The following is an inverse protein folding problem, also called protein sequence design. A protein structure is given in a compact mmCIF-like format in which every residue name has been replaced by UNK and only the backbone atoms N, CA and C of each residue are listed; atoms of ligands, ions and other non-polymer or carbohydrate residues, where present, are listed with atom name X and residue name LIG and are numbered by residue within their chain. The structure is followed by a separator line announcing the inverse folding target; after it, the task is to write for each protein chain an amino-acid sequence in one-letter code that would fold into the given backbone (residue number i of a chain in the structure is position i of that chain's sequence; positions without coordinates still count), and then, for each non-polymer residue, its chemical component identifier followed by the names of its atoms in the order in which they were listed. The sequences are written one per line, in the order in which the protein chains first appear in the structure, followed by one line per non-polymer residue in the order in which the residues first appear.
data_IF_097903112556
#
_entry.id   IF_097903112556
#
_cell.length_a   1.000
_cell.length_b   1.000
_cell.length_c   1.000
_cell.angle_alpha   90.00
_cell.angle_beta   90.00
_cell.angle_gamma   90.00
#
_symmetry.space_group_name_H-M   'P 1'
#
loop_
_entity.id
_entity.type
_entity.pdbx_description
1 polymer ?
#
# COMPACT_ATOMS: atom_id res chain seq x y z
N UNK A 1 -8.50 0.19 54.35
CA UNK A 1 -6.90 -0.41 53.82
C UNK A 1 -6.93 -1.52 53.21
N UNK A 2 -6.69 -2.12 52.28
CA UNK A 2 -6.59 -3.48 51.53
C UNK A 2 -5.31 -3.61 51.79
N UNK A 3 -5.74 -4.96 52.81
CA UNK A 3 -5.04 -6.29 53.67
C UNK A 3 -5.44 -7.30 52.42
N UNK A 4 -5.60 -7.18 51.31
CA UNK A 4 -5.60 -8.62 50.30
C UNK A 4 -4.25 -9.04 49.38
N UNK A 5 -3.99 -9.94 49.65
CA UNK A 5 -2.54 -10.74 48.72
C UNK A 5 -3.35 -10.33 46.93
N UNK A 6 -2.12 -9.52 46.78
CA UNK A 6 -0.56 -9.78 46.78
C UNK A 6 -0.41 -8.52 47.57
N UNK A 7 -1.28 -7.69 47.84
CA UNK A 7 -0.71 -5.64 48.43
C UNK A 7 -0.27 -6.03 49.71
N UNK A 8 -0.12 -6.66 50.74
CA UNK A 8 0.02 -7.07 51.74
C UNK A 8 1.83 -7.43 52.44
N UNK A 9 2.57 -7.45 51.22
CA UNK A 9 3.70 -8.46 51.59
C UNK A 9 4.64 -7.61 51.60
N UNK A 10 5.89 -7.68 53.03
CA UNK A 10 6.48 -6.81 53.36
C UNK A 10 7.85 -6.27 51.77
N UNK A 11 8.23 -5.09 51.75
CA UNK A 11 9.09 -4.49 50.81
C UNK A 11 10.10 -5.35 50.59
N UNK A 12 10.23 -5.84 49.95
CA UNK A 12 11.46 -6.70 49.15
C UNK A 12 12.09 -6.96 47.49
N UNK A 13 13.31 -6.74 47.57
CA UNK A 13 13.92 -6.72 45.69
C UNK A 13 13.11 -7.87 44.93
N UNK A 14 12.24 -9.14 45.57
CA UNK A 14 11.89 -9.88 44.80
C UNK A 14 10.06 -9.60 44.27
N UNK A 15 9.69 -8.18 44.75
CA UNK A 15 8.86 -7.14 43.73
C UNK A 15 9.38 -6.96 42.34
N UNK A 16 10.40 -6.51 41.71
CA UNK A 16 10.60 -6.35 40.84
C UNK A 16 11.05 -7.39 39.69
N UNK A 17 11.38 -8.94 40.66
CA UNK A 17 10.95 -9.75 39.72
C UNK A 17 9.69 -10.90 39.26
N UNK A 18 8.69 -10.53 40.75
CA UNK A 18 7.51 -10.56 40.02
C UNK A 18 6.90 -10.03 39.00
N UNK A 19 6.75 -8.17 39.24
CA UNK A 19 6.36 -7.81 37.68
C UNK A 19 7.46 -7.50 36.13
N UNK A 20 8.49 -8.49 36.64
CA UNK A 20 9.29 -8.58 35.45
C UNK A 20 8.70 -10.05 34.42
N UNK A 21 8.35 -11.09 35.81
CA UNK A 21 7.78 -12.19 34.82
C UNK A 21 6.17 -11.87 34.32
N UNK A 22 5.69 -11.24 35.58
CA UNK A 22 4.29 -10.92 35.18
C UNK A 22 4.34 -10.29 33.37
N UNK A 23 5.08 -8.93 33.53
CA UNK A 23 4.96 -8.12 32.37
C UNK A 23 5.68 -9.24 30.92
N UNK A 24 6.41 -10.27 31.60
CA UNK A 24 6.99 -10.99 30.04
C UNK A 24 5.73 -11.77 29.68
N UNK A 25 5.28 -12.48 30.51
CA UNK A 25 4.35 -13.15 30.65
C UNK A 25 3.15 -13.06 29.84
N UNK A 26 2.25 -11.10 30.41
CA UNK A 26 1.30 -10.55 29.81
C UNK A 26 1.86 -10.09 28.59
N UNK A 27 2.94 -9.87 27.99
CA UNK A 27 3.28 -9.51 26.78
C UNK A 27 3.81 -10.34 25.38
N UNK A 28 3.92 -11.72 26.17
CA UNK A 28 3.43 -12.75 25.29
C UNK A 28 2.19 -13.35 24.99
N UNK A 29 1.25 -13.27 26.03
CA UNK A 29 -0.04 -14.02 26.20
C UNK A 29 -0.62 -12.81 25.15
N UNK A 30 -0.33 -11.25 24.93
CA UNK A 30 -1.41 -10.35 24.21
C UNK A 30 -0.72 -10.39 22.64
N UNK A 31 0.45 -10.78 22.71
CA UNK A 31 1.42 -11.44 21.47
C UNK A 31 0.40 -11.97 20.58
N UNK A 32 0.20 -13.33 21.41
CA UNK A 32 -0.46 -14.40 20.89
C UNK A 32 -2.17 -14.30 20.74
N UNK A 33 -2.77 -13.49 21.46
CA UNK A 33 -3.93 -13.05 21.26
C UNK A 33 -4.07 -12.21 19.89
N UNK A 34 -3.77 -11.09 19.94
CA UNK A 34 -3.36 -10.27 18.40
C UNK A 34 -2.88 -11.31 17.24
N UNK A 35 -2.27 -12.25 17.69
CA UNK A 35 -1.82 -13.22 15.94
C UNK A 35 -2.62 -14.03 15.95
N UNK A 36 -3.29 -14.72 17.13
CA UNK A 36 -4.75 -15.49 16.99
C UNK A 36 -5.92 -14.76 16.18
N UNK A 37 -5.98 -13.61 16.93
CA UNK A 37 -7.19 -12.43 16.13
C UNK A 37 -6.62 -12.26 14.60
N UNK A 38 -5.77 -11.52 14.40
CA UNK A 38 -5.69 -11.61 12.96
C UNK A 38 -5.40 -12.55 12.21
N UNK A 39 -5.29 -13.76 12.00
CA UNK A 39 -5.00 -15.06 11.66
C UNK A 39 -6.74 -15.46 11.61
N UNK A 40 -8.05 -15.21 12.44
CA UNK A 40 -9.02 -15.55 12.32
C UNK A 40 -9.98 -14.17 11.26
N UNK A 41 -9.46 -12.91 11.32
CA UNK A 41 -10.16 -12.31 10.24
C UNK A 41 -9.38 -12.45 9.26
N UNK A 42 -8.31 -13.14 9.16
CA UNK A 42 -7.49 -13.70 7.58
C UNK A 42 -8.55 -14.39 6.95
N UNK A 43 -8.79 -15.42 7.81
CA UNK A 43 -9.73 -17.10 7.72
C UNK A 43 -11.02 -16.29 7.20
N UNK A 44 -11.98 -15.26 7.71
CA UNK A 44 -13.08 -14.93 7.65
C UNK A 44 -13.16 -13.87 6.28
N UNK A 45 -12.49 -13.89 5.60
CA UNK A 45 -12.23 -13.14 4.42
C UNK A 45 -12.50 -14.05 3.36
N UNK A 46 -13.86 -14.33 3.14
CA UNK A 46 -14.30 -15.27 1.95
C UNK A 46 -13.55 -14.90 0.36
N UNK A 47 -12.95 -16.60 -0.04
CA UNK A 47 -12.03 -15.93 -1.39
C UNK A 47 -13.44 -15.20 -1.88
N UNK A 48 -13.26 -13.96 -2.27
CA UNK A 48 -13.99 -13.20 -3.63
C UNK A 48 -13.25 -13.67 -5.02
N UNK A 49 -14.61 -14.27 -5.48
CA UNK A 49 -13.96 -14.70 -6.73
C UNK A 49 -13.14 -14.04 -7.63
N UNK A 50 -12.25 -15.09 -8.21
CA UNK A 50 -10.55 -15.05 -8.84
C UNK A 50 -10.49 -13.87 -10.27
N UNK A 51 -11.25 -12.05 -9.67
CA UNK A 51 -10.89 -11.51 -10.37
C UNK A 51 -9.63 -10.35 -10.06
N UNK A 52 -9.10 -10.46 -9.08
CA UNK A 52 -8.35 -10.08 -8.29
C UNK A 52 -7.24 -10.07 -7.29
N UNK A 53 -5.89 -11.04 -7.91
CA UNK A 53 -5.37 -11.43 -6.15
C UNK A 53 -4.67 -10.41 -5.62
N UNK A 54 -5.30 -10.59 -4.80
CA UNK A 54 -5.76 -9.75 -3.13
C UNK A 54 -3.78 -10.03 -2.73
N UNK A 55 -3.50 -8.34 -2.22
CA UNK A 55 -3.03 -7.82 -1.89
C UNK A 55 -2.10 -8.75 -0.47
N UNK A 56 -1.23 -9.41 -0.26
CA UNK A 56 -1.13 -10.45 0.57
C UNK A 56 0.41 -10.21 0.89
N UNK A 57 0.38 -10.27 2.10
CA UNK A 57 1.81 -10.04 3.16
C UNK A 57 2.45 -11.37 2.45
N UNK A 58 4.11 -10.96 1.44
CA UNK A 58 5.08 -11.94 0.76
C UNK A 58 4.83 -12.12 -0.03
N UNK A 59 3.51 -11.49 -0.86
CA UNK A 59 3.59 -11.96 -2.50
C UNK A 59 3.70 -10.46 -3.29
N UNK A 60 4.89 -10.85 -4.35
CA UNK A 60 4.73 -9.54 -5.68
C UNK A 60 3.40 -9.01 -5.89
N UNK A 61 3.35 -7.84 -5.95
CA UNK A 61 2.41 -7.07 -6.59
C UNK A 61 1.99 -6.93 -7.70
N UNK A 62 0.86 -7.23 -8.58
CA UNK A 62 0.93 -7.44 -9.98
C UNK A 62 0.77 -5.95 -10.60
N UNK A 63 1.13 -5.92 -11.70
CA UNK A 63 0.98 -4.81 -12.28
C UNK A 63 -0.04 -3.58 -12.22
N UNK A 64 -1.73 -4.10 -12.02
CA UNK A 64 -2.93 -3.50 -12.00
C UNK A 64 -3.32 -3.04 -10.67
N UNK A 65 -2.33 -3.66 -9.74
CA UNK A 65 -2.22 -2.89 -8.34
C UNK A 65 -1.09 -2.24 -8.12
N UNK A 66 -0.67 -1.74 -8.69
CA UNK A 66 0.17 -0.52 -8.76
C UNK A 66 -0.64 0.73 -8.29
N UNK A 67 -1.14 0.88 -8.95
CA UNK A 67 -2.37 1.86 -8.80
C UNK A 67 -3.17 2.24 -7.46
N UNK A 68 -3.15 0.94 -6.79
CA UNK A 68 -4.03 1.03 -5.42
C UNK A 68 -3.09 1.34 -4.55
N UNK A 69 -1.84 0.31 -4.56
CA UNK A 69 -0.72 0.32 -3.59
C UNK A 69 0.00 2.34 -3.03
N UNK A 70 0.12 2.70 -4.98
CA UNK A 70 0.03 4.27 -4.67
C UNK A 70 -1.08 5.29 -3.65
N UNK A 71 -2.06 5.13 -4.37
CA UNK A 71 -3.49 5.56 -3.63
C UNK A 71 -3.36 5.13 -2.07
N UNK A 72 -3.08 4.05 -1.89
CA UNK A 72 -3.17 3.81 -0.04
C UNK A 72 -1.63 4.77 0.22
N UNK A 73 -0.89 4.86 -0.34
CA UNK A 73 0.39 5.88 -0.21
C UNK A 73 0.42 6.65 0.08
N UNK A 74 -0.44 8.03 -0.74
CA UNK A 74 -0.02 9.41 -1.50
C UNK A 74 -1.23 9.73 -1.49
N UNK A 75 -2.39 8.91 -1.87
CA UNK A 75 -3.52 9.49 -2.94
C UNK A 75 -3.44 9.01 -4.64
N UNK A 76 -4.72 10.63 -4.45
CA UNK A 76 -4.44 10.54 -6.09
C UNK A 76 -3.41 11.13 -6.58
N UNK A 77 -2.13 11.76 -5.87
CA UNK A 77 -1.30 12.08 -6.28
C UNK A 77 -0.10 11.55 -6.52
N UNK A 78 0.03 10.10 -5.51
CA UNK A 78 0.83 9.08 -5.95
C UNK A 78 -0.01 8.03 -6.77
N UNK A 79 -0.76 7.88 -7.14
CA UNK A 79 -1.64 6.72 -8.70
C UNK A 79 -0.99 8.03 -9.68
N UNK A 80 -1.06 9.51 -9.89
CA UNK A 80 -0.58 10.47 -10.86
C UNK A 80 0.55 9.98 -11.48
N UNK A 81 1.65 10.02 -10.43
CA UNK A 81 2.57 9.92 -10.61
C UNK A 81 3.43 8.67 -10.63
N UNK A 82 2.35 7.45 -10.83
CA UNK A 82 2.60 6.03 -10.48
C UNK A 82 2.37 6.07 -12.46
N UNK A 83 0.95 6.89 -12.85
CA UNK A 83 0.03 6.45 -14.40
C UNK A 83 1.66 7.01 -14.98
N UNK A 84 2.12 8.31 -14.98
CA UNK A 84 3.41 8.60 -15.93
C UNK A 84 4.54 7.50 -15.58
N UNK A 85 4.85 7.25 -14.59
CA UNK A 85 6.10 6.62 -14.80
C UNK A 85 6.13 5.23 -15.15
N UNK A 86 4.96 4.83 -15.07
CA UNK A 86 4.39 3.25 -15.71
C UNK A 86 4.60 3.75 -17.55
N UNK A 87 3.92 5.07 -17.62
CA UNK A 87 3.65 5.28 -19.36
C UNK A 87 5.27 5.11 -19.54
N UNK A 88 6.15 5.87 -19.17
CA UNK A 88 7.57 6.25 -19.65
C UNK A 88 8.09 4.31 -19.61
N UNK A 89 8.35 4.08 -18.41
CA UNK A 89 8.67 2.34 -18.56
C UNK A 89 8.13 1.84 -19.51
N UNK A 90 7.37 1.88 -19.91
CA UNK A 90 6.22 0.91 -20.91
C UNK A 90 6.59 1.52 -22.23
N UNK A 91 7.14 2.86 -22.40
CA UNK A 91 7.27 3.30 -23.84
C UNK A 91 6.06 4.05 -24.54
N UNK A 92 5.20 4.18 -23.65
CA UNK A 92 4.00 4.58 -23.67
C UNK A 92 3.92 6.22 -23.77
N UNK A 93 4.62 6.74 -23.40
CA UNK A 93 5.43 8.15 -23.30
C UNK A 93 6.81 8.56 -23.37
N UNK A 94 7.18 8.86 -24.31
CA UNK A 94 8.56 8.98 -24.99
C UNK A 94 8.95 10.71 -24.52
N UNK A 95 9.87 10.98 -23.95
CA UNK A 95 10.66 12.20 -23.16
C UNK A 95 11.33 12.32 -24.95
N UNK A 96 10.98 13.77 -25.47
CA UNK A 96 11.84 14.04 -26.74
C UNK A 96 12.71 15.29 -26.27
N UNK A 97 13.86 15.29 -25.79
CA UNK A 97 15.03 16.45 -25.35
C UNK A 97 14.98 17.54 -26.13
N UNK A 98 14.92 17.32 -27.51
CA UNK A 98 15.40 18.73 -28.72
C UNK A 98 14.03 19.82 -28.38
N UNK A 99 12.34 19.15 -28.08
CA UNK A 99 11.27 20.13 -28.31
C UNK A 99 10.53 20.08 -26.95
N UNK A 100 11.23 19.15 -25.68
CA UNK A 100 10.94 19.21 -24.23
C UNK A 100 9.55 18.75 -24.24
N UNK A 101 9.39 17.77 -25.12
CA UNK A 101 7.40 17.09 -25.16
C UNK A 101 7.98 15.53 -25.31
N UNK A 102 6.66 15.63 -24.45
CA UNK A 102 6.29 14.06 -24.90
C UNK A 102 5.32 13.68 -25.91
N UNK A 103 5.87 12.58 -26.39
CA UNK A 103 5.43 11.63 -28.23
C UNK A 103 4.89 10.89 -26.96
N UNK A 104 3.63 10.04 -27.90
CA UNK A 104 2.83 9.06 -27.86
C UNK A 104 3.83 8.06 -28.67
N UNK A 105 4.37 6.98 -27.90
CA UNK A 105 4.98 5.58 -28.30
C UNK A 105 4.13 4.68 -28.63
N UNK A 106 4.56 2.96 -29.05
CA UNK A 106 3.41 2.58 -29.39
C UNK A 106 3.12 1.31 -28.00
N UNK A 107 3.93 1.48 -27.36
CA UNK A 107 3.88 0.79 -25.64
C UNK A 107 4.02 -0.59 -26.16
N UNK A 108 4.59 -1.20 -24.87
CA UNK A 108 4.75 -3.06 -24.43
C UNK A 108 3.64 -3.79 -24.52
N UNK A 109 2.96 -2.82 -23.84
CA UNK A 109 1.77 -4.12 -23.18
C UNK A 109 0.30 -3.63 -22.86
N UNK A 110 -0.62 -4.65 -23.29
CA UNK A 110 -1.92 -4.16 -23.01
C UNK A 110 -2.27 -3.30 -21.87
N UNK A 111 -2.58 -2.19 -22.06
CA UNK A 111 -2.77 -0.99 -21.09
C UNK A 111 -4.13 -1.44 -19.61
N UNK A 112 -3.64 -1.30 -18.66
CA UNK A 112 -4.78 -1.44 -17.65
C UNK A 112 -5.87 -0.21 -18.02
N UNK A 113 -7.10 -0.64 -17.67
CA UNK A 113 -8.43 0.09 -18.39
C UNK A 113 -8.11 1.80 -17.67
N UNK A 114 -7.37 2.06 -16.10
CA UNK A 114 -7.23 3.33 -16.11
C UNK A 114 -5.60 4.25 -16.83
N UNK A 115 -4.84 2.92 -16.66
CA UNK A 115 -4.10 3.48 -18.00
C UNK A 115 -4.21 3.62 -19.15
N UNK A 116 -5.03 3.15 -19.49
CA UNK A 116 -6.00 3.24 -21.10
C UNK A 116 -7.05 4.31 -21.37
N UNK A 117 -7.08 5.10 -20.25
CA UNK A 117 -8.22 6.06 -20.37
C UNK A 117 -6.96 7.54 -19.75
N UNK A 118 -6.11 7.43 -19.29
CA UNK A 118 -5.03 8.33 -19.31
C UNK A 118 -4.24 8.56 -20.85
N UNK A 119 -3.98 7.02 -21.42
CA UNK A 119 -3.43 7.18 -22.62
C UNK A 119 -4.51 8.03 -23.92
N UNK A 120 -5.77 7.90 -23.81
CA UNK A 120 -6.81 8.51 -23.95
C UNK A 120 -7.00 9.64 -24.03
N UNK A 121 -6.67 10.08 -22.95
CA UNK A 121 -6.89 11.40 -22.74
C UNK A 121 -5.31 12.32 -23.14
N UNK A 122 -4.69 11.55 -23.44
CA UNK A 122 -2.99 12.45 -24.30
C UNK A 122 -3.55 12.70 -25.20
N UNK A 123 -3.77 11.57 -25.82
CA UNK A 123 -4.47 11.90 -27.29
C UNK A 123 -5.03 12.92 -27.85
N UNK A 124 -5.45 13.62 -27.03
CA UNK A 124 -6.81 14.72 -27.41
C UNK A 124 -6.00 16.44 -26.81
N UNK A 125 -4.51 16.58 -27.57
CA UNK A 125 -3.93 18.15 -27.25
C UNK A 125 -2.80 17.89 -27.19
N UNK A 126 -1.80 19.01 -27.31
CA UNK A 126 -0.57 18.97 -27.08
C UNK A 126 0.10 18.35 -25.80
N UNK A 127 1.49 17.63 -25.73
CA UNK A 127 1.93 17.38 -25.01
C UNK A 127 2.82 17.09 -24.34
N UNK A 128 2.80 18.59 -23.43
CA UNK A 128 3.95 19.54 -22.55
C UNK A 128 3.45 18.50 -21.43
N UNK A 129 4.65 18.97 -20.43
CA UNK A 129 4.99 18.16 -19.05
C UNK A 129 3.65 18.71 -18.31
N UNK A 130 3.69 20.13 -17.91
CA UNK A 130 2.34 20.31 -17.28
C UNK A 130 1.29 19.36 -17.61
N UNK A 131 0.73 19.38 -19.06
CA UNK A 131 -0.51 18.75 -19.35
C UNK A 131 -1.08 17.25 -18.84
N UNK A 132 0.73 16.66 -19.58
CA UNK A 132 1.19 15.37 -19.13
C UNK A 132 0.39 15.21 -17.35
N UNK A 133 0.51 15.94 -16.77
CA UNK A 133 0.48 15.86 -15.23
C UNK A 133 -0.45 16.11 -14.67
N UNK A 134 -1.62 17.31 -15.77
CA UNK A 134 -2.85 17.80 -15.35
C UNK A 134 -3.76 16.02 -15.84
N UNK A 135 -3.85 15.97 -16.65
CA UNK A 135 -4.27 14.58 -17.14
C UNK A 135 -4.11 13.11 -16.52
N UNK A 136 -3.18 13.27 -15.55
CA UNK A 136 -2.51 12.27 -14.85
C UNK A 136 -3.14 12.57 -13.88
N UNK A 137 -3.50 13.95 -13.49
CA UNK A 137 -4.37 13.83 -11.98
C UNK A 137 -5.62 13.63 -12.59
N UNK A 138 -6.18 13.73 -13.71
CA UNK A 138 -7.47 13.88 -13.95
C UNK A 138 -7.87 12.17 -13.97
N UNK A 139 -7.22 11.61 -14.20
CA UNK A 139 -7.40 10.12 -14.45
C UNK A 139 -6.94 9.52 -13.22
N UNK A 140 -6.84 10.48 -11.71
CA UNK A 140 -6.34 9.30 -10.96
C UNK A 140 -6.92 9.54 -9.94
#
# INVERSE_FOLDING_TARGET
MLDSWPFNLPASEWWSVIYLLVSFAVTILTYRVTAAVGRWFDRQRTPAPDTQSQLTIGQMPQPHQWSAIAYLRGGTRAVAETLVGSAISDGNLVFDQATSQFQLGAGASRPDPLMAQFIASLGQGPLTPSVVRTRATMAA
#
